data_IF_358402255021
#
_entry.id   IF_358402255021
#
_cell.length_a   1.000
_cell.length_b   1.000
_cell.length_c   1.000
_cell.angle_alpha   90.00
_cell.angle_beta   90.00
_cell.angle_gamma   90.00
#
_symmetry.space_group_name_H-M   'P 1'
#
loop_
_entity.id
_entity.type
_entity.pdbx_description
1 polymer ?
#
# COMPACT_ATOMS: atom_id res chain seq x y z
N UNK A 1 -33.11 12.57 0.45
CA UNK A 1 -32.18 11.39 0.01
C UNK A 1 -31.21 11.20 1.00
N UNK A 2 -31.42 9.94 2.07
CA UNK A 2 -30.28 9.74 2.91
C UNK A 2 -29.03 9.77 1.67
N UNK A 3 -27.70 10.12 2.72
CA UNK A 3 -26.79 9.98 2.02
C UNK A 3 -26.51 8.59 2.51
N UNK A 4 -25.51 8.28 1.71
CA UNK A 4 -25.37 6.67 1.42
C UNK A 4 -23.71 6.57 2.66
N UNK A 5 -23.07 7.83 3.22
CA UNK A 5 -21.89 7.64 3.63
C UNK A 5 -22.26 8.35 4.64
N UNK A 6 -22.51 8.21 6.12
CA UNK A 6 -22.15 8.50 7.70
C UNK A 6 -21.58 9.05 8.06
N UNK A 7 -21.08 9.75 9.02
CA UNK A 7 -20.51 10.68 9.78
C UNK A 7 -20.14 9.23 11.06
N UNK A 8 -18.48 9.49 11.37
CA UNK A 8 -17.77 8.14 11.71
C UNK A 8 -17.87 9.44 12.99
N UNK A 9 -17.56 9.11 14.35
CA UNK A 9 -17.23 9.91 15.83
C UNK A 9 -15.57 9.55 15.55
N UNK A 10 -15.07 10.59 15.31
CA UNK A 10 -13.42 10.86 15.16
C UNK A 10 -12.46 10.32 16.28
N UNK A 11 -13.19 10.72 17.80
CA UNK A 11 -12.10 10.38 18.66
C UNK A 11 -12.50 9.02 18.45
N UNK A 12 -13.56 8.37 18.31
CA UNK A 12 -13.53 7.02 18.74
C UNK A 12 -12.33 5.89 17.50
N UNK A 13 -12.51 6.87 16.41
CA UNK A 13 -12.09 6.05 14.75
C UNK A 13 -10.77 6.50 15.62
N UNK A 14 -10.00 7.07 15.84
CA UNK A 14 -8.62 7.45 16.30
C UNK A 14 -8.34 6.86 17.38
N UNK A 15 -9.47 6.36 18.15
CA UNK A 15 -9.05 4.82 19.00
C UNK A 15 -8.57 3.96 18.81
N UNK A 16 -9.91 3.59 17.64
CA UNK A 16 -9.37 2.22 16.95
C UNK A 16 -8.28 2.09 16.33
N UNK A 17 -7.83 3.13 15.66
CA UNK A 17 -6.15 3.09 14.84
C UNK A 17 -4.97 3.24 16.50
N UNK A 18 -5.13 4.12 17.61
CA UNK A 18 -4.24 3.98 18.85
C UNK A 18 -3.99 2.77 18.73
N UNK A 19 -5.78 1.80 19.04
CA UNK A 19 -5.57 -0.14 19.43
C UNK A 19 -4.32 -0.43 18.73
N UNK A 20 -4.46 -0.34 16.91
CA UNK A 20 -3.59 -0.85 16.23
C UNK A 20 -1.95 -0.75 16.12
N UNK A 21 -2.05 0.67 16.55
CA UNK A 21 -0.41 1.28 16.54
C UNK A 21 0.72 -0.03 16.38
N UNK A 22 0.64 -0.88 17.75
CA UNK A 22 1.47 -1.59 18.19
C UNK A 22 2.16 -2.68 17.17
N UNK A 23 0.66 -3.18 16.49
CA UNK A 23 0.61 -4.17 15.15
C UNK A 23 1.32 -3.78 13.82
N UNK A 24 0.76 -2.70 13.83
CA UNK A 24 1.63 -2.16 12.68
C UNK A 24 2.97 -1.55 12.68
N UNK A 25 3.08 -1.19 13.79
CA UNK A 25 4.88 -1.16 13.73
C UNK A 25 5.46 -2.45 14.19
N UNK A 26 5.03 -3.79 14.70
CA UNK A 26 5.48 -5.23 14.52
C UNK A 26 5.38 -4.96 13.07
N UNK A 27 4.87 -5.19 12.31
CA UNK A 27 4.43 -4.99 10.66
C UNK A 27 6.22 -4.45 9.67
N UNK A 28 5.60 -3.51 10.32
CA UNK A 28 7.43 -2.58 9.70
C UNK A 28 8.31 -3.08 10.03
N UNK A 29 9.01 -3.52 11.54
CA UNK A 29 10.07 -4.43 11.93
C UNK A 29 10.46 -5.36 11.05
N UNK A 30 9.60 -6.37 10.95
CA UNK A 30 9.26 -7.39 10.02
C UNK A 30 9.61 -7.03 8.82
N UNK A 31 9.07 -6.00 8.07
CA UNK A 31 9.23 -6.03 7.44
C UNK A 31 10.73 -5.43 6.81
N UNK A 32 11.45 -4.49 7.71
CA UNK A 32 12.80 -4.20 7.51
C UNK A 32 13.92 -4.90 7.60
N UNK A 33 13.47 -6.21 8.10
CA UNK A 33 14.15 -7.18 8.25
C UNK A 33 14.42 -8.17 6.68
N UNK A 34 13.57 -7.75 6.05
CA UNK A 34 13.72 -7.92 3.91
C UNK A 34 14.25 -6.51 3.77
N UNK A 35 13.76 -5.59 4.12
CA UNK A 35 13.97 -4.17 3.27
C UNK A 35 14.74 -3.41 4.08
N UNK A 36 16.35 -3.58 4.52
CA UNK A 36 16.38 -2.70 5.64
C UNK A 36 16.48 -0.99 5.57
N UNK A 37 15.94 -0.85 4.27
CA UNK A 37 16.24 0.83 4.07
C UNK A 37 14.55 1.36 3.90
N UNK A 38 13.51 0.32 3.88
CA UNK A 38 12.02 0.49 4.05
C UNK A 38 11.88 1.53 4.86
N UNK A 39 11.44 2.91 3.93
CA UNK A 39 10.88 4.19 4.84
C UNK A 39 9.85 4.69 3.62
N UNK A 40 9.14 5.15 4.37
CA UNK A 40 7.81 6.23 3.46
C UNK A 40 6.26 6.36 4.11
N UNK A 41 5.48 6.56 3.76
CA UNK A 41 3.89 6.64 4.32
C UNK A 41 3.37 5.28 3.84
N UNK A 42 2.32 5.10 4.68
CA UNK A 42 1.23 4.48 4.25
C UNK A 42 -0.42 4.67 4.89
N UNK A 43 -1.25 4.85 4.03
CA UNK A 43 -2.70 5.33 4.04
C UNK A 43 -3.84 4.45 3.73
N UNK A 44 -4.52 4.40 4.82
CA UNK A 44 -4.91 3.09 5.18
C UNK A 44 -6.75 3.63 5.52
N UNK A 45 -7.52 3.23 4.64
CA UNK A 45 -8.93 3.44 4.24
C UNK A 45 -9.36 2.47 4.47
N UNK A 46 -10.84 2.43 5.42
CA UNK A 46 -11.75 1.38 6.01
C UNK A 46 -12.76 2.16 5.47
N UNK A 47 -13.93 1.29 4.67
CA UNK A 47 -15.56 1.00 4.85
C UNK A 47 -16.03 0.76 6.05
N UNK A 48 -16.63 1.01 6.78
CA UNK A 48 -17.41 0.80 8.17
C UNK A 48 -18.63 0.46 7.34
N UNK A 49 -18.97 -0.48 7.91
CA UNK A 49 -20.95 -0.86 7.58
C UNK A 49 -21.75 -0.26 8.78
N UNK A 50 -22.97 0.04 8.67
CA UNK A 50 -24.03 0.60 9.50
C UNK A 50 -23.85 -0.22 11.41
N UNK A 51 -23.61 -1.36 11.16
CA UNK A 51 -23.43 -2.30 12.45
C UNK A 51 -22.05 -1.86 12.95
N UNK A 52 -20.82 -1.29 12.52
CA UNK A 52 -19.48 -1.11 13.07
C UNK A 52 -18.67 -2.16 12.66
N UNK A 53 -18.85 -3.13 11.82
CA UNK A 53 -17.85 -3.64 10.79
C UNK A 53 -17.27 -3.53 9.82
N UNK A 54 -15.58 -4.26 9.27
CA UNK A 54 -15.01 -3.49 8.25
C UNK A 54 -15.94 -4.03 6.93
N UNK A 55 -16.74 -3.71 6.07
CA UNK A 55 -17.18 -3.48 5.08
C UNK A 55 -16.09 -3.97 3.88
N UNK A 56 -14.86 -3.16 3.45
CA UNK A 56 -13.73 -2.64 3.03
C UNK A 56 -12.36 -2.30 3.54
N UNK A 57 -11.58 -2.74 3.40
CA UNK A 57 -10.04 -2.23 3.75
C UNK A 57 -9.24 -2.23 2.32
N UNK A 58 -8.32 -1.57 2.14
CA UNK A 58 -7.22 -1.34 1.22
C UNK A 58 -6.38 -0.24 1.77
N UNK A 59 -5.22 -0.29 1.42
CA UNK A 59 -4.18 0.59 1.08
C UNK A 59 -4.41 1.70 -0.17
N UNK A 60 -5.22 3.22 0.59
CA UNK A 60 -5.16 4.39 -0.17
C UNK A 60 -4.34 4.86 -0.81
N UNK A 61 -3.09 4.86 -0.10
CA UNK A 61 -1.21 5.28 -0.55
C UNK A 61 -0.69 4.66 0.11
N UNK A 62 0.46 4.60 -0.75
CA UNK A 62 1.77 4.28 -0.09
C UNK A 62 2.96 4.12 -0.52
N UNK A 63 3.94 4.63 -0.14
CA UNK A 63 5.56 4.98 -0.19
C UNK A 63 6.40 4.21 0.52
N UNK A 64 5.68 2.71 1.23
CA UNK A 64 6.64 1.78 1.64
C UNK A 64 7.44 0.54 1.01
N UNK A 65 6.57 0.93 -0.26
CA UNK A 65 7.23 -0.74 -1.17
C UNK A 65 7.76 -1.93 -0.70
N UNK A 66 6.92 -2.73 0.29
CA UNK A 66 6.77 -4.28 0.52
C UNK A 66 5.29 -4.74 0.75
N UNK A 67 4.90 -5.12 -0.40
CA UNK A 67 2.99 -5.78 0.36
C UNK A 67 2.78 -6.58 1.17
N UNK A 68 4.22 -7.46 1.38
CA UNK A 68 3.82 -7.96 2.82
C UNK A 68 3.55 -7.33 3.70
N UNK A 69 4.56 -6.33 3.91
CA UNK A 69 4.08 -5.08 5.28
C UNK A 69 2.76 -4.70 4.98
N UNK A 70 2.83 -4.10 3.88
CA UNK A 70 1.26 -3.38 3.82
C UNK A 70 -0.01 -4.22 3.68
N UNK A 71 0.20 -5.50 3.75
CA UNK A 71 -0.66 -6.54 3.69
C UNK A 71 -0.86 -6.82 5.27
N UNK A 72 0.34 -6.76 6.03
CA UNK A 72 0.30 -6.98 7.71
C UNK A 72 -0.83 -6.11 8.56
N UNK A 73 -0.23 -4.79 7.69
CA UNK A 73 -0.61 -3.47 8.07
C UNK A 73 -1.95 -3.25 8.37
N UNK A 74 -2.99 -4.04 6.99
CA UNK A 74 -3.97 -3.64 6.92
C UNK A 74 -4.56 -4.61 7.26
N UNK A 75 -4.10 -6.10 7.77
CA UNK A 75 -4.45 -6.94 8.71
C UNK A 75 -4.95 -6.29 10.15
N UNK A 76 -4.21 -5.46 10.47
CA UNK A 76 -4.30 -5.15 11.95
C UNK A 76 -5.05 -4.10 11.86
N UNK A 77 -5.89 -3.22 11.28
CA UNK A 77 -7.18 -2.41 11.27
C UNK A 77 -8.27 -3.02 10.96
N UNK A 78 -8.34 -4.14 9.58
CA UNK A 78 -9.58 -4.44 9.07
C UNK A 78 -10.02 -5.64 9.82
N UNK A 79 -9.60 -6.57 10.99
CA UNK A 79 -10.58 -7.15 11.97
C UNK A 79 -10.90 -6.32 13.24
N UNK A 80 -10.49 -4.99 13.50
CA UNK A 80 -11.50 -4.09 14.67
C UNK A 80 -12.73 -3.73 14.45
N UNK A 81 -13.18 -3.47 15.47
CA UNK A 81 -14.70 -3.09 15.38
C UNK A 81 -14.42 -1.58 15.76
N UNK A 82 -15.56 -0.49 14.55
CA UNK A 82 -15.54 0.42 14.10
C UNK A 82 -16.64 1.47 15.13
N UNK A 83 -16.61 2.35 15.09
CA UNK A 83 -18.07 3.32 15.42
C UNK A 83 -19.07 3.06 14.47
N UNK A 84 -19.99 3.11 14.78
CA UNK A 84 -21.20 2.92 14.04
C UNK A 84 -21.41 4.31 13.16
N UNK A 85 -21.68 3.92 11.70
CA UNK A 85 -22.17 5.45 11.00
C UNK A 85 -23.05 6.09 11.77
N UNK A 86 -23.27 7.16 11.36
CA UNK A 86 -24.25 8.32 12.22
C UNK A 86 -24.92 9.00 10.51
N UNK A 87 -25.92 9.03 10.24
CA UNK A 87 -26.72 9.78 9.31
C UNK A 87 -26.68 9.32 7.66
N UNK A 88 -26.16 7.83 7.87
CA UNK A 88 -25.65 7.12 6.63
C UNK A 88 -25.79 5.56 6.49
N UNK A 89 -25.72 4.79 5.74
CA UNK A 89 -25.34 3.08 5.88
C UNK A 89 -24.29 2.87 5.93
N UNK A 90 -22.96 3.75 5.93
CA UNK A 90 -21.63 3.61 5.94
C UNK A 90 -21.17 4.50 6.50
N UNK A 91 -19.72 4.37 6.99
CA UNK A 91 -18.79 5.17 6.97
C UNK A 91 -17.38 5.23 6.65
N UNK A 92 -16.47 6.27 6.57
CA UNK A 92 -15.08 6.41 5.87
C UNK A 92 -14.30 6.61 7.15
N UNK A 93 -13.47 5.54 7.16
CA UNK A 93 -12.11 6.19 8.83
C UNK A 93 -10.74 5.91 7.68
N UNK A 94 -9.85 7.12 7.86
CA UNK A 94 -8.59 6.47 7.54
C UNK A 94 -7.55 7.25 8.37
N UNK A 95 -6.35 7.02 8.06
CA UNK A 95 -5.37 7.27 8.84
C UNK A 95 -3.75 6.95 8.09
N UNK A 96 -2.47 7.70 8.19
CA UNK A 96 -1.51 7.61 7.54
C UNK A 96 -0.38 7.37 8.69
N UNK A 97 0.55 6.45 8.40
CA UNK A 97 1.33 6.40 9.25
C UNK A 97 2.84 6.60 8.23
N UNK A 98 4.07 7.05 8.82
CA UNK A 98 4.79 7.37 8.68
C UNK A 98 6.05 6.85 9.02
N UNK A 99 6.56 6.05 8.58
CA UNK A 99 7.98 5.42 8.89
C UNK A 99 9.73 5.81 8.04
N UNK A 100 10.21 5.89 8.73
CA UNK A 100 11.69 6.41 8.79
C UNK A 100 12.43 4.69 8.66
N UNK A 101 13.76 5.32 7.92
CA UNK A 101 14.66 3.87 7.80
C UNK A 101 15.78 3.88 9.49
N UNK A 102 16.36 3.09 10.01
CA UNK A 102 17.63 3.23 10.87
C UNK A 102 18.34 4.23 10.60
N UNK A 103 18.95 5.03 11.81
CA UNK A 103 19.81 6.05 11.56
C UNK A 103 21.02 5.81 10.92
N UNK A 104 21.46 4.32 11.03
CA UNK A 104 22.60 3.57 10.09
C UNK A 104 22.12 3.39 8.63
N UNK A 105 21.41 3.31 8.21
CA UNK A 105 20.91 2.54 7.11
C UNK A 105 20.99 3.72 5.54
N UNK A 106 21.74 3.61 5.00
CA UNK A 106 21.78 4.44 3.67
C UNK A 106 20.52 4.53 2.93
N UNK A 107 20.01 5.33 2.67
CA UNK A 107 18.46 5.36 1.95
C UNK A 107 18.49 4.85 0.44
N UNK A 108 17.91 4.10 -0.22
CA UNK A 108 18.21 3.54 -1.29
C UNK A 108 18.68 5.01 -2.55
N UNK A 109 18.66 4.71 -3.73
CA UNK A 109 18.83 5.76 -4.95
C UNK A 109 17.19 6.22 -5.34
N UNK A 110 16.84 7.09 -5.39
CA UNK A 110 15.90 7.34 -6.06
C UNK A 110 15.76 7.53 -7.60
N UNK A 111 14.61 6.39 -8.16
CA UNK A 111 14.19 6.24 -9.64
C UNK A 111 12.88 6.91 -9.99
N UNK A 112 13.06 7.52 -11.04
CA UNK A 112 11.69 7.71 -11.92
C UNK A 112 11.30 6.70 -12.89
N UNK A 113 9.98 6.29 -13.17
CA UNK A 113 10.01 5.40 -14.26
C UNK A 113 11.08 5.25 -15.38
N UNK A 114 11.55 6.38 -16.05
CA UNK A 114 12.26 6.07 -16.92
C UNK A 114 13.62 5.28 -16.57
N UNK A 115 14.03 5.17 -15.20
CA UNK A 115 15.11 4.75 -15.14
C UNK A 115 14.74 2.70 -14.96
N UNK A 116 13.78 2.65 -15.12
CA UNK A 116 13.28 1.21 -15.25
C UNK A 116 13.82 0.56 -16.40
N UNK A 117 13.44 1.31 -17.18
CA UNK A 117 14.24 0.47 -18.44
C UNK A 117 12.92 -0.19 -19.13
N UNK A 118 13.25 -0.84 -20.46
CA UNK A 118 12.63 -1.42 -21.39
C UNK A 118 11.24 -2.31 -20.91
N UNK A 119 11.69 -3.36 -19.87
CA UNK A 119 11.23 -4.23 -19.63
C UNK A 119 9.96 -3.80 -18.66
N UNK A 120 9.84 -2.55 -18.12
CA UNK A 120 8.67 -2.26 -17.67
C UNK A 120 8.22 -1.64 -18.35
N UNK A 121 8.51 -0.87 -19.82
CA UNK A 121 7.21 -0.56 -20.39
C UNK A 121 6.80 -1.84 -21.52
N UNK A 122 7.83 -2.51 -21.46
CA UNK A 122 7.27 -4.00 -22.38
C UNK A 122 6.24 -5.04 -21.10
N UNK A 123 5.95 -4.49 -19.90
CA UNK A 123 4.95 -5.05 -18.70
C UNK A 123 3.82 -4.65 -18.68
N UNK A 124 3.92 -2.84 -18.87
CA UNK A 124 2.63 -1.68 -18.60
C UNK A 124 1.29 -2.45 -19.29
N UNK A 125 1.41 -3.04 -20.87
CA UNK A 125 0.20 -3.43 -20.83
C UNK A 125 -0.37 -4.62 -20.00
N UNK A 126 0.69 -6.00 -19.27
CA UNK A 126 0.17 -6.91 -18.48
C UNK A 126 -0.52 -6.29 -17.12
N UNK A 127 0.59 -5.43 -16.57
CA UNK A 127 0.20 -4.32 -15.29
C UNK A 127 -1.49 -3.71 -15.75
N UNK A 128 -1.67 -3.08 -16.89
CA UNK A 128 -2.86 -2.38 -16.58
C UNK A 128 -3.87 -3.45 -16.84
N UNK A 129 -3.85 -4.72 -17.36
CA UNK A 129 -4.40 -5.84 -17.48
C UNK A 129 -4.92 -6.29 -16.48
N UNK A 130 -3.98 -6.66 -15.30
CA UNK A 130 -4.50 -6.73 -14.05
C UNK A 130 -5.41 -5.91 -13.31
N UNK A 131 -5.00 -4.97 -13.35
CA UNK A 131 -6.24 -3.47 -12.74
C UNK A 131 -7.58 -3.72 -13.46
N UNK A 132 -6.87 -3.91 -14.30
CA UNK A 132 -8.50 -3.41 -15.58
C UNK A 132 -9.28 -5.10 -15.09
N UNK A 133 -8.83 -5.86 -15.08
CA UNK A 133 -9.51 -7.34 -14.85
C UNK A 133 -10.26 -7.00 -13.53
N UNK A 134 -9.65 -7.26 -12.50
CA UNK A 134 -10.06 -6.36 -11.01
C UNK A 134 -11.22 -5.56 -11.23
N UNK A 135 -11.30 -4.90 -12.01
CA UNK A 135 -11.94 -3.71 -12.23
C UNK A 135 -11.50 -2.37 -11.31
N UNK A 136 -10.46 -1.81 -11.18
CA UNK A 136 -9.51 -1.43 -9.78
C UNK A 136 -9.53 -0.07 -11.18
N UNK A 137 -9.55 0.87 -10.06
CA UNK A 137 -8.92 3.00 -10.52
C UNK A 137 -7.61 2.64 -10.90
N UNK A 138 -7.52 3.90 -11.09
CA UNK A 138 -5.70 4.08 -10.97
C UNK A 138 -4.96 3.61 -9.50
N UNK A 139 -4.03 2.98 -9.92
CA UNK A 139 -2.91 2.21 -8.75
C UNK A 139 -1.83 3.13 -8.96
N UNK A 140 -0.91 3.08 -7.24
CA UNK A 140 -0.19 3.35 -7.28
C UNK A 140 1.05 2.47 -7.21
N UNK A 141 2.38 1.86 -7.39
CA UNK A 141 3.35 0.55 -6.89
C UNK A 141 4.57 1.35 -6.80
N UNK A 142 4.90 1.18 -5.50
CA UNK A 142 6.16 0.88 -5.18
C UNK A 142 7.35 0.08 -5.09
N UNK A 143 8.42 0.32 -5.64
CA UNK A 143 9.70 -0.99 -5.95
C UNK A 143 11.11 -0.70 -4.93
N UNK A 144 11.46 -1.80 -4.60
CA UNK A 144 12.98 -1.71 -4.21
C UNK A 144 13.97 -2.31 -5.36
N UNK A 145 14.66 -1.70 -6.37
CA UNK A 145 15.33 -2.63 -6.99
C UNK A 145 16.68 -3.06 -6.48
N UNK A 146 16.98 -3.95 -6.28
CA UNK A 146 18.55 -4.53 -6.33
C UNK A 146 19.40 -4.33 -7.42
N UNK A 147 20.88 -4.40 -7.01
CA UNK A 147 22.29 -3.66 -8.27
C UNK A 147 21.95 -4.61 -8.97
N UNK A 148 21.29 -6.00 -9.39
CA UNK A 148 21.44 -6.63 -10.61
C UNK A 148 20.07 -6.33 -11.00
N UNK A 149 19.15 -5.34 -11.09
CA UNK A 149 17.98 -4.96 -11.52
C UNK A 149 16.30 -5.58 -11.31
N UNK A 150 16.95 -6.90 -10.66
CA UNK A 150 15.45 -7.83 -9.53
C UNK A 150 14.81 -6.81 -8.30
N UNK A 151 13.57 -6.79 -8.78
CA UNK A 151 12.51 -6.09 -7.64
C UNK A 151 12.97 -6.99 -6.06
N UNK A 152 13.39 -6.24 -5.11
CA UNK A 152 13.70 -6.78 -3.69
C UNK A 152 12.32 -6.75 -3.29
N UNK A 153 11.13 -5.94 -3.38
CA UNK A 153 10.08 -5.75 -2.66
C UNK A 153 9.11 -4.99 -3.52
N UNK A 154 7.67 -4.97 -3.77
CA UNK A 154 6.83 -4.21 -4.76
C UNK A 154 5.58 -3.91 -3.61
N UNK A 155 5.48 -2.59 -3.29
CA UNK A 155 4.33 -2.16 -2.73
C UNK A 155 2.95 -1.73 -3.57
N UNK A 156 1.41 -1.80 -3.55
CA UNK A 156 0.53 -1.36 -3.81
C UNK A 156 -0.31 -0.25 -3.15
N UNK A 157 -0.47 0.44 -3.83
CA UNK A 157 -1.94 0.88 -3.22
C UNK A 157 -3.27 1.48 -4.43
N UNK A 158 -4.28 2.13 -4.02
CA UNK A 158 -5.25 2.57 -5.20
C UNK A 158 -6.77 2.90 -4.68
N UNK A 159 -7.56 3.50 -4.42
CA UNK A 159 -8.57 4.65 -4.16
C UNK A 159 -9.57 3.60 -3.96
N UNK A 160 -9.77 1.95 -3.92
CA UNK A 160 -10.52 1.73 -3.78
C UNK A 160 -10.65 -0.05 -3.61
N UNK A 161 -11.59 -1.06 -2.69
CA UNK A 161 -11.21 -2.09 -2.48
C UNK A 161 -10.34 -3.20 -3.43
N UNK A 162 -11.00 -2.92 -4.90
CA UNK A 162 -10.90 -3.39 -6.16
C UNK A 162 -9.19 -3.68 -6.10
N UNK A 163 -8.22 -2.34 -6.10
CA UNK A 163 -6.94 -2.16 -5.72
C UNK A 163 -6.42 -3.61 -4.88
N UNK A 164 -6.65 -4.10 -4.31
CA UNK A 164 -6.49 -4.96 -2.96
C UNK A 164 -6.52 -6.60 -4.40
N UNK A 165 -7.70 -6.37 -5.37
CA UNK A 165 -7.99 -7.74 -5.37
C UNK A 165 -7.20 -8.11 -6.84
N UNK A 166 -6.82 -6.56 -8.01
CA UNK A 166 -5.25 -6.90 -8.21
C UNK A 166 -4.27 -6.62 -7.70
N UNK A 167 -4.00 -6.49 -6.52
CA UNK A 167 -2.93 -6.77 -6.04
C UNK A 167 -1.62 -7.58 -6.39
N UNK A 168 -1.77 -9.26 -5.81
CA UNK A 168 -1.83 -10.26 -6.21
C UNK A 168 -0.75 -10.54 -7.81
N UNK A 169 -1.88 -9.83 -8.71
CA UNK A 169 -1.46 -10.51 -10.41
C UNK A 169 -0.62 -8.89 -10.28
N UNK A 170 -0.44 -7.74 -10.02
CA UNK A 170 0.53 -6.83 -9.83
C UNK A 170 1.66 -6.73 -9.59
N UNK A 171 1.68 -7.38 -8.01
CA UNK A 171 2.81 -7.46 -7.43
C UNK A 171 3.84 -8.51 -8.33
N UNK A 172 2.80 -9.97 -8.23
CA UNK A 172 3.63 -11.22 -9.10
C UNK A 172 4.51 -10.42 -10.27
N UNK A 173 3.62 -10.23 -11.16
CA UNK A 173 4.15 -9.63 -12.58
C UNK A 173 5.57 -8.55 -12.22
N UNK A 174 5.30 -7.04 -11.40
CA UNK A 174 6.46 -6.79 -11.46
C UNK A 174 7.46 -7.31 -10.65
N UNK A 175 7.28 -8.30 -9.47
CA UNK A 175 8.21 -9.36 -8.89
C UNK A 175 8.91 -10.23 -9.85
N UNK A 176 8.69 -10.63 -11.17
CA UNK A 176 9.31 -11.24 -12.50
C UNK A 176 9.83 -10.35 -13.12
N UNK A 177 10.49 -8.93 -13.14
CA UNK A 177 10.66 -7.83 -13.86
C UNK A 177 12.41 -8.38 -13.90
N UNK A 178 12.93 -8.06 -15.40
CA UNK A 178 14.75 -7.55 -14.82
C UNK A 178 14.48 -6.14 -15.58
N UNK A 179 14.64 -5.56 -14.44
CA UNK A 179 14.90 -3.98 -14.66
C UNK A 179 16.42 -3.46 -15.41
N UNK A 180 16.85 -2.17 -15.53
CA UNK A 180 17.78 -1.83 -15.17
C UNK A 180 18.62 -2.00 -14.12
N UNK A 181 19.93 -1.78 -14.08
CA UNK A 181 21.15 -2.13 -12.76
C UNK A 181 20.81 -0.62 -12.22
N UNK A 182 20.89 -0.50 -10.92
CA UNK A 182 20.98 1.00 -10.25
C UNK A 182 22.08 1.03 -10.20
N UNK A 183 23.35 0.41 -10.62
CA UNK A 183 24.65 0.45 -10.06
C UNK A 183 24.96 -0.24 -8.74
N UNK A 184 25.71 0.57 -7.90
CA UNK A 184 26.18 -0.53 -6.48
C UNK A 184 25.49 -0.10 -5.57
N UNK A 185 24.32 0.17 -5.38
CA UNK A 185 23.12 0.17 -4.48
C UNK A 185 21.72 0.15 -5.07
N UNK A 186 20.96 -0.20 -4.43
CA UNK A 186 19.75 -0.40 -4.22
C UNK A 186 18.85 0.83 -4.69
N UNK A 187 17.85 0.63 -5.69
CA UNK A 187 17.13 1.82 -5.70
C UNK A 187 15.68 2.03 -5.42
N UNK A 188 15.05 2.73 -5.30
CA UNK A 188 13.44 2.86 -4.87
C UNK A 188 12.91 3.55 -5.85
N UNK A 189 11.84 3.07 -6.28
CA UNK A 189 10.81 3.92 -7.17
C UNK A 189 9.61 3.75 -7.09
N UNK A 190 8.74 4.81 -7.32
CA UNK A 190 7.07 5.12 -7.21
C UNK A 190 6.84 5.31 -8.94
N UNK A 191 5.71 4.68 -9.34
CA UNK A 191 5.05 4.90 -10.28
C UNK A 191 3.65 4.77 -10.38
N UNK A 192 3.07 5.45 -11.51
CA UNK A 192 1.24 5.19 -11.51
C UNK A 192 0.77 4.41 -12.65
N UNK A 193 -0.29 3.49 -12.59
CA UNK A 193 -0.65 2.85 -13.54
C UNK A 193 -1.87 3.24 -13.34
N UNK A 194 -2.25 3.77 -15.09
CA UNK A 194 -3.03 4.07 -14.95
C UNK A 194 -4.00 3.33 -16.06
#
# INVERSE_FOLDING_TARGET
MESEIGALDANKVQAVFDSAASDIKSCYERGVARVPFMAGEIKLAIRVSEDGSTKHAFVKDSTLGDRTTESCMLSAVKHRTWPKPQGGKEGTAETSFMFEPGEDERPPVDWTEANMGPAFQKARSALNACRSSAGAGPMRVTLYVETDGKPMAVGIAGNDAKSEEAATCVVDALMGLKLSSPGSYAAKVTVSLD
#
